data_IF_205893548294
#
_entry.id   IF_205893548294
#
_cell.length_a   1.000
_cell.length_b   1.000
_cell.length_c   1.000
_cell.angle_alpha   90.00
_cell.angle_beta   90.00
_cell.angle_gamma   90.00
#
_symmetry.space_group_name_H-M   'P 1'
#
loop_
_entity.id
_entity.type
_entity.pdbx_description
1 polymer ?
#
# COMPACT_ATOMS: atom_id res chain seq x y z
N UNK A 1 -54.12 19.88 30.28
CA UNK A 1 -53.04 19.45 30.20
C UNK A 1 -53.08 19.58 28.57
N UNK A 2 -52.14 20.47 27.71
CA UNK A 2 -51.84 20.56 26.86
C UNK A 2 -50.84 19.93 26.01
N UNK A 3 -51.13 18.71 25.21
CA UNK A 3 -50.40 17.88 24.43
C UNK A 3 -49.33 18.20 23.64
N UNK A 4 -48.07 18.37 24.23
CA UNK A 4 -46.86 18.63 23.14
C UNK A 4 -46.40 17.96 22.45
N UNK A 5 -47.31 18.44 21.19
CA UNK A 5 -47.22 18.45 19.53
C UNK A 5 -46.24 17.51 19.24
N UNK A 6 -46.38 16.74 18.75
CA UNK A 6 -45.85 15.72 17.85
C UNK A 6 -45.29 16.77 16.76
N UNK A 7 -44.34 16.99 17.00
CA UNK A 7 -43.89 17.74 15.52
C UNK A 7 -44.22 16.66 14.47
N UNK A 8 -44.75 16.80 13.13
CA UNK A 8 -45.11 16.56 11.67
C UNK A 8 -43.58 15.82 11.22
N UNK A 9 -43.47 14.45 11.65
CA UNK A 9 -42.32 13.90 11.10
C UNK A 9 -42.76 14.47 9.58
N UNK A 10 -41.69 15.18 8.90
CA UNK A 10 -41.90 15.60 7.39
C UNK A 10 -41.30 14.35 7.25
N UNK A 11 -41.75 13.58 6.68
CA UNK A 11 -41.76 11.99 5.50
C UNK A 11 -40.73 12.75 4.64
N UNK A 12 -39.51 12.69 4.95
CA UNK A 12 -38.12 13.12 4.27
C UNK A 12 -38.57 12.68 2.90
N UNK A 13 -38.71 13.38 1.86
CA UNK A 13 -39.32 12.54 0.60
C UNK A 13 -37.43 12.15 -0.21
N UNK A 14 -36.88 10.98 -0.48
CA UNK A 14 -35.86 10.57 -1.02
C UNK A 14 -36.26 11.48 -2.14
N UNK A 15 -35.06 12.48 -2.54
CA UNK A 15 -34.88 12.74 -3.71
C UNK A 15 -34.30 11.95 -4.88
N UNK A 16 -33.51 11.34 -4.42
CA UNK A 16 -33.34 9.82 -5.78
C UNK A 16 -33.72 8.71 -4.69
N UNK A 17 -34.05 7.48 -5.00
CA UNK A 17 -33.96 6.41 -5.23
C UNK A 17 -33.83 5.21 -5.66
N UNK A 18 -32.82 4.35 -6.28
CA UNK A 18 -32.45 3.71 -7.61
C UNK A 18 -32.62 2.38 -6.74
N UNK A 19 -33.14 1.99 -5.59
CA UNK A 19 -32.83 0.96 -4.90
C UNK A 19 -31.00 0.57 -4.49
N UNK A 20 -30.28 0.88 -5.02
CA UNK A 20 -29.02 0.89 -4.91
C UNK A 20 -28.62 1.65 -3.74
N UNK A 21 -28.96 3.35 -4.17
CA UNK A 21 -28.90 4.37 -3.61
C UNK A 21 -29.75 5.20 -2.96
N UNK A 22 -30.12 5.17 -1.86
CA UNK A 22 -30.74 7.09 -2.19
C UNK A 22 -30.44 7.97 -1.45
N UNK A 23 -30.98 9.17 -1.56
CA UNK A 23 -30.51 10.41 -1.10
C UNK A 23 -31.49 11.00 -0.78
N UNK A 24 -31.61 11.93 0.41
CA UNK A 24 -32.38 12.58 1.62
C UNK A 24 -32.12 13.40 2.19
N UNK A 25 -32.37 14.28 1.70
CA UNK A 25 -32.02 16.15 3.02
C UNK A 25 -32.70 15.94 3.93
N UNK A 26 -31.19 16.33 4.58
CA UNK A 26 -31.05 16.56 6.31
C UNK A 26 -30.99 17.74 6.62
N UNK A 27 -31.58 18.50 7.77
CA UNK A 27 -31.70 19.70 8.25
C UNK A 27 -30.83 19.55 9.61
N UNK A 28 -30.02 20.43 9.92
CA UNK A 28 -29.52 20.09 11.24
C UNK A 28 -29.02 21.51 11.44
N UNK A 29 -29.09 21.82 13.01
CA UNK A 29 -29.10 22.69 13.70
C UNK A 29 -29.91 23.06 15.11
N UNK A 30 -29.85 23.63 16.07
CA UNK A 30 -30.79 24.16 16.96
C UNK A 30 -32.79 24.70 16.66
N UNK A 31 -33.40 23.86 16.40
CA UNK A 31 -34.66 24.70 16.54
C UNK A 31 -35.78 25.59 17.51
N UNK A 32 -35.06 26.40 18.35
CA UNK A 32 -35.68 26.65 19.26
C UNK A 32 -36.72 28.10 18.85
N UNK A 33 -36.56 28.68 17.99
CA UNK A 33 -37.17 29.43 16.85
C UNK A 33 -38.19 28.98 15.79
N UNK A 34 -38.92 29.79 15.91
CA UNK A 34 -40.06 29.20 14.11
C UNK A 34 -39.62 29.47 13.05
N UNK A 35 -38.49 30.54 13.29
CA UNK A 35 -37.59 30.85 12.04
C UNK A 35 -36.33 30.14 11.77
N UNK A 36 -36.54 29.94 10.41
CA UNK A 36 -34.89 29.73 9.72
C UNK A 36 -33.88 30.58 10.15
N UNK A 37 -32.20 29.75 10.56
CA UNK A 37 -31.70 30.81 10.79
C UNK A 37 -30.25 30.03 10.15
N UNK A 38 -29.64 30.63 8.89
CA UNK A 38 -28.90 30.49 8.33
C UNK A 38 -27.10 29.86 8.62
N UNK A 39 -27.16 30.98 9.62
CA UNK A 39 -26.02 31.19 10.69
C UNK A 39 -25.85 29.61 11.75
N UNK A 40 -26.95 28.94 12.18
CA UNK A 40 -27.21 27.89 12.90
C UNK A 40 -27.74 26.86 12.48
N UNK A 41 -28.58 26.82 11.00
CA UNK A 41 -29.25 25.87 10.19
C UNK A 41 -28.76 25.39 9.30
N UNK A 42 -28.46 24.62 9.05
CA UNK A 42 -28.07 23.70 7.66
C UNK A 42 -28.75 22.85 7.04
N UNK A 43 -28.88 22.69 5.63
CA UNK A 43 -29.32 21.83 4.87
C UNK A 43 -28.37 21.21 4.16
N UNK A 44 -28.22 19.90 4.25
CA UNK A 44 -26.91 18.92 3.13
C UNK A 44 -28.16 17.48 2.58
N UNK A 45 -27.34 17.29 1.90
CA UNK A 45 -27.90 15.92 1.40
C UNK A 45 -27.10 14.61 1.66
N UNK A 46 -27.76 14.05 2.13
CA UNK A 46 -27.03 12.04 2.93
C UNK A 46 -27.57 11.47 1.86
N UNK A 47 -25.88 10.87 1.71
CA UNK A 47 -25.97 9.69 0.21
C UNK A 47 -26.07 8.69 1.28
N UNK A 48 -26.95 7.43 1.33
CA UNK A 48 -27.23 5.93 1.92
C UNK A 48 -27.01 4.88 1.09
N UNK A 49 -26.55 3.99 1.52
CA UNK A 49 -27.26 2.46 0.92
C UNK A 49 -28.42 2.37 0.21
N UNK A 50 -28.72 1.70 -0.77
CA UNK A 50 -30.16 0.95 -0.69
C UNK A 50 -29.96 -0.03 -0.04
N UNK A 51 -31.26 -0.88 -0.35
CA UNK A 51 -31.58 -2.64 0.06
C UNK A 51 -31.13 -2.94 -0.89
N UNK A 52 -31.17 -2.73 -2.13
CA UNK A 52 -30.22 -3.53 -3.30
C UNK A 52 -28.66 -3.87 -3.21
N UNK A 53 -28.72 -2.47 -2.60
CA UNK A 53 -27.12 -2.40 -2.73
C UNK A 53 -26.34 -3.15 -1.28
N UNK A 54 -27.29 -3.06 -0.04
CA UNK A 54 -27.09 -4.05 0.67
C UNK A 54 -27.85 -4.94 0.89
N UNK A 55 -28.34 -6.02 0.23
CA UNK A 55 -28.54 -7.01 -0.39
C UNK A 55 -27.56 -7.73 -1.08
N UNK A 56 -26.53 -7.35 -1.84
CA UNK A 56 -25.54 -7.04 -2.55
C UNK A 56 -24.49 -7.77 -2.18
N UNK A 57 -24.16 -6.46 -1.02
CA UNK A 57 -23.28 -6.96 -0.29
C UNK A 57 -23.19 -7.66 0.78
N UNK A 58 -24.37 -8.19 1.18
CA UNK A 58 -24.41 -9.01 2.24
C UNK A 58 -24.17 -10.88 1.25
N UNK A 59 -24.80 -10.73 -0.01
CA UNK A 59 -24.56 -11.85 -0.65
C UNK A 59 -23.14 -12.41 -1.19
N UNK A 60 -22.30 -11.25 -1.23
CA UNK A 60 -21.05 -11.14 -1.65
C UNK A 60 -20.27 -11.88 -0.62
N UNK A 61 -19.86 -13.16 -1.21
CA UNK A 61 -18.35 -13.78 -0.95
C UNK A 61 -17.02 -13.35 -1.14
N UNK A 62 -16.81 -13.11 0.06
CA UNK A 62 -15.48 -12.43 0.32
C UNK A 62 -14.33 -13.75 0.43
N UNK A 63 -13.61 -13.96 -0.72
CA UNK A 63 -12.75 -15.20 -0.86
C UNK A 63 -11.05 -14.22 -0.71
N UNK A 64 -10.06 -14.58 0.48
CA UNK A 64 -9.54 -14.20 1.01
C UNK A 64 -8.02 -14.86 0.16
N UNK A 65 -7.79 -15.11 -1.19
CA UNK A 65 -6.48 -15.28 -2.12
C UNK A 65 -5.15 -15.57 -1.34
N UNK A 66 -4.69 -14.79 0.10
CA UNK A 66 -4.11 -15.14 0.46
C UNK A 66 -3.92 -13.84 1.98
N UNK A 67 -2.87 -14.24 2.94
CA UNK A 67 -2.29 -13.26 3.84
C UNK A 67 -1.20 -12.48 3.11
N UNK A 68 -1.75 -11.10 3.06
CA UNK A 68 -0.42 -10.35 2.93
C UNK A 68 0.64 -10.53 4.55
N UNK A 69 1.46 -10.82 3.75
CA UNK A 69 2.51 -11.48 4.94
C UNK A 69 3.15 -10.01 5.79
N UNK A 70 2.92 -9.93 7.12
CA UNK A 70 3.66 -8.99 7.73
C UNK A 70 5.19 -8.65 8.08
N UNK A 71 5.59 -9.53 7.15
CA UNK A 71 6.90 -9.70 6.87
C UNK A 71 7.61 -9.48 6.10
N UNK A 72 9.00 -9.14 6.07
CA UNK A 72 9.63 -8.80 4.69
C UNK A 72 10.01 -9.95 4.16
N UNK A 73 9.11 -9.67 2.41
CA UNK A 73 9.82 -10.63 1.58
C UNK A 73 9.79 -9.93 0.35
N UNK A 74 10.66 -10.65 -0.71
CA UNK A 74 10.23 -10.60 -1.78
C UNK A 74 10.13 -11.34 -2.75
N UNK A 75 8.84 -10.54 -3.61
CA UNK A 75 8.07 -11.44 -4.73
C UNK A 75 8.82 -11.73 -6.10
N UNK A 76 9.40 -10.75 -6.81
CA UNK A 76 9.74 -11.26 -7.91
C UNK A 76 10.99 -9.75 -7.83
N UNK A 77 11.66 -10.38 -8.79
CA UNK A 77 13.07 -9.43 -9.73
C UNK A 77 12.80 -9.47 -11.03
N UNK A 78 13.03 -8.23 -11.55
CA UNK A 78 12.83 -7.88 -13.11
C UNK A 78 13.70 -7.09 -13.39
N UNK A 79 14.19 -7.90 -14.91
CA UNK A 79 15.23 -6.94 -15.68
C UNK A 79 14.33 -6.30 -16.69
N UNK A 80 14.85 -5.29 -16.30
CA UNK A 80 14.22 -3.79 -17.01
C UNK A 80 14.26 -4.00 -18.25
N UNK A 81 15.81 -4.70 -19.01
CA UNK A 81 15.88 -4.84 -20.17
C UNK A 81 14.68 -5.65 -21.39
N UNK A 82 15.06 -7.02 -20.87
CA UNK A 82 14.73 -8.13 -21.25
C UNK A 82 13.09 -8.35 -20.74
N UNK A 83 12.77 -7.55 -19.63
CA UNK A 83 11.67 -8.29 -18.94
C UNK A 83 11.29 -9.54 -18.29
N UNK A 84 12.53 -10.50 -18.14
CA UNK A 84 12.53 -11.81 -17.92
C UNK A 84 12.36 -11.56 -16.36
N UNK A 85 11.87 -12.74 -15.33
CA UNK A 85 12.01 -12.85 -14.01
C UNK A 85 13.09 -14.10 -13.53
N UNK A 86 13.72 -14.90 -13.88
CA UNK A 86 14.62 -15.57 -13.66
C UNK A 86 15.67 -15.41 -13.24
N UNK A 87 15.65 -14.41 -12.69
CA UNK A 87 17.16 -13.99 -12.06
C UNK A 87 18.61 -13.55 -12.89
N UNK A 88 18.36 -13.16 -13.73
CA UNK A 88 18.96 -12.65 -15.04
C UNK A 88 19.09 -11.58 -14.78
N UNK A 89 20.40 -10.69 -14.94
CA UNK A 89 20.53 -9.18 -14.67
C UNK A 89 21.52 -8.69 -15.54
N UNK A 90 21.87 -7.55 -15.90
CA UNK A 90 22.77 -7.28 -16.76
C UNK A 90 23.48 -5.46 -16.44
N UNK A 91 24.70 -5.87 -16.35
CA UNK A 91 25.31 -4.85 -15.88
C UNK A 91 25.37 -3.46 -16.46
N UNK A 92 25.29 -2.33 -15.16
CA UNK A 92 24.70 -1.33 -15.97
C UNK A 92 23.43 -0.91 -16.64
N UNK A 93 22.58 -1.76 -15.97
CA UNK A 93 21.42 -1.95 -16.44
C UNK A 93 20.29 -1.66 -15.34
N UNK A 94 19.40 -1.36 -15.07
CA UNK A 94 18.11 -1.55 -13.90
C UNK A 94 17.50 -3.19 -14.08
N UNK A 95 17.18 -3.29 -12.29
CA UNK A 95 16.41 -4.34 -12.02
C UNK A 95 15.51 -3.52 -11.41
N UNK A 96 13.78 -4.04 -11.44
CA UNK A 96 12.96 -3.89 -10.14
C UNK A 96 12.72 -5.08 -9.58
N UNK A 97 12.61 -4.31 -8.25
CA UNK A 97 12.38 -5.60 -7.23
C UNK A 97 10.89 -5.76 -6.42
N UNK A 98 9.93 -6.20 -6.47
CA UNK A 98 8.81 -6.25 -5.73
C UNK A 98 8.89 -7.02 -4.63
N UNK A 99 8.25 -6.39 -3.28
CA UNK A 99 8.23 -6.99 -2.16
C UNK A 99 7.21 -6.59 -1.20
N UNK A 100 7.32 -7.17 0.01
CA UNK A 100 6.39 -6.49 1.24
C UNK A 100 7.75 -6.07 2.30
N UNK A 101 7.56 -4.60 3.11
CA UNK A 101 8.91 -3.86 3.59
C UNK A 101 10.29 -3.94 2.93
N UNK A 102 9.97 -4.00 1.76
CA UNK A 102 11.77 -3.85 1.11
C UNK A 102 12.22 -2.67 0.96
N UNK A 103 11.46 -1.59 1.30
CA UNK A 103 11.94 -0.03 1.58
C UNK A 103 13.26 -0.62 2.27
N UNK A 104 14.51 0.32 1.35
CA UNK A 104 15.87 0.50 2.25
C UNK A 104 16.32 1.90 3.12
N UNK A 105 16.11 1.67 4.64
CA UNK A 105 15.96 2.53 5.24
C UNK A 105 16.82 2.37 6.51
N UNK A 106 17.88 3.05 7.10
CA UNK A 106 17.92 2.78 8.98
C UNK A 106 19.46 3.70 8.37
N UNK A 107 19.87 3.66 10.06
CA UNK A 107 21.19 4.11 10.44
C UNK A 107 22.34 3.56 10.72
N UNK A 108 21.84 1.97 10.55
CA UNK A 108 22.66 0.47 10.67
C UNK A 108 23.27 0.42 9.52
N UNK A 109 24.95 0.03 9.69
CA UNK A 109 25.94 0.45 8.43
C UNK A 109 25.79 -1.05 7.37
N UNK A 110 24.96 -2.00 8.11
CA UNK A 110 24.60 -3.19 7.03
C UNK A 110 22.93 -2.80 6.75
N UNK A 111 22.73 -2.16 6.47
CA UNK A 111 21.11 -1.18 5.90
C UNK A 111 21.99 -1.11 4.45
N UNK A 112 20.88 -2.14 3.30
CA UNK A 112 21.57 -1.75 1.95
C UNK A 112 21.25 -2.91 1.23
N UNK A 113 21.51 -3.10 -0.16
CA UNK A 113 21.36 -4.29 -0.81
C UNK A 113 22.42 -4.25 -1.09
N UNK A 114 22.93 -6.15 -0.74
CA UNK A 114 24.10 -6.80 -1.03
C UNK A 114 24.41 -7.77 -2.20
N UNK A 115 24.92 -8.01 -2.51
CA UNK A 115 25.16 -8.66 -3.86
C UNK A 115 26.30 -9.95 -2.84
N UNK A 116 26.02 -11.57 -2.76
CA UNK A 116 26.94 -12.34 -2.22
C UNK A 116 27.32 -13.09 -3.55
N UNK A 117 28.16 -13.23 -3.95
CA UNK A 117 28.73 -14.74 -4.59
C UNK A 117 28.93 -15.76 -4.23
N UNK A 118 28.01 -16.48 -4.91
CA UNK A 118 27.87 -18.11 -4.52
C UNK A 118 29.22 -18.99 -4.45
N UNK A 119 30.03 -18.55 -5.41
CA UNK A 119 31.55 -19.19 -5.61
C UNK A 119 32.34 -18.23 -4.67
N UNK A 120 32.81 -17.20 -4.89
CA UNK A 120 33.62 -16.52 -3.82
C UNK A 120 33.39 -16.55 -2.17
N UNK A 121 32.23 -15.96 -2.43
CA UNK A 121 31.83 -16.18 -1.18
C UNK A 121 31.79 -14.20 -0.57
N UNK A 122 32.04 -13.49 -1.10
CA UNK A 122 32.38 -12.42 -0.93
C UNK A 122 31.03 -11.86 -1.37
N UNK A 123 31.45 -10.05 -0.39
CA UNK A 123 30.04 -9.71 -0.31
C UNK A 123 30.28 -8.17 -0.67
N UNK A 124 29.60 -7.88 -2.06
CA UNK A 124 29.52 -6.41 -2.60
C UNK A 124 28.08 -5.51 -1.76
N UNK A 125 28.59 -4.80 -1.38
CA UNK A 125 27.58 -3.87 -0.71
C UNK A 125 26.90 -2.71 -2.16
N UNK A 126 25.84 -2.80 -2.58
CA UNK A 126 25.45 -1.58 -3.82
C UNK A 126 25.44 -0.12 -2.96
N UNK A 127 26.20 0.56 -3.59
CA UNK A 127 26.08 2.12 -3.60
C UNK A 127 24.46 2.71 -3.81
N UNK A 128 24.62 3.88 -2.25
CA UNK A 128 23.18 3.95 -2.22
C UNK A 128 22.60 5.02 -3.65
N UNK A 129 23.32 5.23 -3.86
CA UNK A 129 23.23 6.18 -5.38
C UNK A 129 22.56 4.68 -6.74
N UNK A 130 23.02 3.84 -6.49
CA UNK A 130 22.52 2.38 -6.90
C UNK A 130 20.77 2.29 -6.91
N UNK A 131 20.17 2.62 -5.94
CA UNK A 131 18.57 2.57 -5.13
C UNK A 131 17.95 3.32 -6.26
N UNK A 132 17.46 3.58 -7.11
CA UNK A 132 17.00 4.32 -8.13
C UNK A 132 15.80 5.17 -7.42
N UNK A 133 14.88 3.92 -7.12
CA UNK A 133 13.91 4.11 -6.19
C UNK A 133 13.41 3.45 -5.37
N UNK A 134 12.84 3.51 -4.65
CA UNK A 134 12.93 3.34 -3.02
C UNK A 134 11.38 3.42 -2.05
N UNK A 135 10.84 2.48 -2.55
CA UNK A 135 9.84 2.65 -1.75
C UNK A 135 9.39 1.09 -1.09
N UNK A 136 8.31 0.94 0.06
CA UNK A 136 7.91 -0.21 1.05
C UNK A 136 7.62 -1.39 0.18
N UNK A 137 7.17 -1.77 -1.06
CA UNK A 137 6.70 -2.31 -2.02
C UNK A 137 7.33 -2.94 -3.35
N UNK A 138 8.09 -1.60 -3.72
CA UNK A 138 8.70 -1.45 -4.78
C UNK A 138 10.46 -0.91 -4.79
N UNK A 139 11.92 -1.85 -5.39
CA UNK A 139 13.41 -1.06 -5.37
C UNK A 139 13.48 -1.23 -6.88
N UNK A 140 14.05 -0.06 -7.40
CA UNK A 140 14.39 -0.03 -8.78
C UNK A 140 16.08 0.12 -8.58
N UNK A 141 16.53 -0.78 -9.06
CA UNK A 141 18.19 -0.56 -8.62
C UNK A 141 18.94 -0.63 -9.94
N UNK A 142 20.06 0.10 -10.06
CA UNK A 142 20.86 0.70 -11.05
C UNK A 142 22.03 -1.08 -10.37
N UNK A 143 22.62 -1.83 -11.38
CA UNK A 143 23.24 -2.71 -11.38
C UNK A 143 24.68 -2.49 -11.59
N UNK A 144 25.94 -2.30 -11.16
CA UNK A 144 27.09 -1.45 -11.08
C UNK A 144 27.92 -2.21 -12.36
N UNK A 145 28.30 -1.27 -13.20
CA UNK A 145 28.90 -2.46 -14.26
C UNK A 145 30.30 -2.35 -13.53
N UNK A 146 30.52 -2.19 -12.51
CA UNK A 146 31.78 -2.70 -11.90
C UNK A 146 31.76 -4.00 -11.06
N UNK A 147 30.63 -4.48 -11.31
CA UNK A 147 30.41 -5.98 -10.72
C UNK A 147 30.64 -7.18 -11.86
N UNK A 148 31.21 -8.00 -10.78
CA UNK A 148 32.03 -9.07 -11.71
C UNK A 148 30.72 -10.38 -12.34
N UNK A 149 30.88 -10.73 -13.71
CA UNK A 149 29.71 -11.46 -13.87
C UNK A 149 29.91 -12.71 -12.62
N UNK A 150 28.89 -13.26 -12.53
CA UNK A 150 29.04 -14.41 -11.77
C UNK A 150 27.29 -14.61 -11.19
N UNK A 151 27.22 -16.15 -10.34
CA UNK A 151 25.85 -15.97 -9.63
C UNK A 151 25.87 -15.61 -8.43
N UNK A 152 24.99 -14.86 -7.62
CA UNK A 152 24.75 -14.03 -6.62
C UNK A 152 23.76 -14.26 -5.59
N UNK A 153 23.80 -14.42 -4.47
CA UNK A 153 22.68 -14.25 -3.61
C UNK A 153 22.47 -12.63 -3.33
N UNK A 154 21.17 -12.21 -3.62
CA UNK A 154 20.92 -10.89 -3.40
C UNK A 154 19.97 -11.20 -1.73
N UNK A 155 20.71 -9.96 -1.47
CA UNK A 155 19.79 -9.35 0.27
C UNK A 155 19.39 -8.36 0.39
N UNK A 156 18.27 -7.78 0.74
CA UNK A 156 17.85 -6.87 0.77
C UNK A 156 17.95 -6.64 3.04
N UNK A 157 18.67 -5.71 3.50
CA UNK A 157 18.36 -5.08 5.10
C UNK A 157 17.78 -3.75 4.91
N UNK A 158 17.11 -3.66 5.88
CA UNK A 158 16.39 -2.63 6.07
C UNK A 158 16.00 -2.57 8.13
N UNK A 159 15.84 -1.22 8.32
CA UNK A 159 15.08 -0.88 9.41
C UNK A 159 13.82 -0.30 8.96
N UNK A 160 13.14 -0.24 8.21
CA UNK A 160 11.98 -0.10 7.81
C UNK A 160 10.99 -0.23 8.91
N UNK A 161 10.00 0.37 9.13
CA UNK A 161 8.59 -0.10 9.48
C UNK A 161 7.35 0.89 8.71
N UNK A 162 6.09 0.96 8.78
CA UNK A 162 5.22 1.42 8.27
C UNK A 162 5.16 2.51 9.33
N UNK A 163 4.73 2.71 10.82
CA UNK A 163 5.16 3.70 11.10
C UNK A 163 6.57 4.58 10.99
N UNK A 164 6.51 5.71 11.34
CA UNK A 164 7.90 6.70 11.14
C UNK A 164 8.76 6.87 12.25
N UNK A 165 8.57 5.10 12.47
CA UNK A 165 9.74 4.64 13.55
C UNK A 165 10.79 4.02 13.46
N UNK A 166 12.24 4.06 13.26
CA UNK A 166 12.73 2.68 12.76
C UNK A 166 13.14 1.42 13.55
N UNK A 167 12.75 0.23 13.29
CA UNK A 167 13.18 -0.90 14.09
C UNK A 167 14.71 -0.48 15.01
N UNK A 168 14.73 -1.25 15.71
CA UNK A 168 15.64 -0.96 16.66
C UNK A 168 16.64 -1.84 16.32
N UNK A 169 16.82 -3.06 15.55
CA UNK A 169 17.52 -4.00 14.93
C UNK A 169 17.19 -4.54 13.65
N UNK A 170 18.13 -4.30 12.66
CA UNK A 170 17.95 -4.33 11.04
C UNK A 170 17.57 -5.58 10.87
N UNK A 171 16.61 -6.03 10.00
CA UNK A 171 16.02 -7.29 9.65
C UNK A 171 16.36 -7.56 7.96
N UNK A 172 16.46 -8.91 7.41
CA UNK A 172 17.08 -8.84 6.12
C UNK A 172 16.24 -10.19 5.12
N UNK A 173 16.03 -9.91 4.33
CA UNK A 173 15.32 -10.88 3.61
C UNK A 173 16.56 -11.45 1.86
N UNK A 174 16.75 -12.80 1.79
CA UNK A 174 17.32 -12.73 0.60
C UNK A 174 16.52 -13.37 -0.48
N UNK A 175 16.32 -13.20 -1.94
CA UNK A 175 15.69 -13.17 -3.12
C UNK A 175 15.87 -14.77 -3.09
N UNK A 176 14.96 -15.95 -3.40
CA UNK A 176 14.46 -17.18 -3.20
C UNK A 176 15.42 -17.42 -4.33
N UNK A 177 15.99 -17.10 -5.34
CA UNK A 177 16.45 -17.69 -6.61
C UNK A 177 18.02 -16.66 -6.41
N UNK A 178 18.73 -17.34 -6.83
CA UNK A 178 20.18 -17.03 -7.24
C UNK A 178 20.01 -15.58 -8.42
N UNK A 179 21.04 -14.96 -8.71
CA UNK A 179 21.33 -14.05 -9.54
C UNK A 179 21.93 -14.08 -10.61
N UNK A 180 21.64 -13.97 -11.32
CA UNK A 180 23.17 -14.13 -12.28
C UNK A 180 23.39 -12.95 -13.39
N UNK A 181 24.03 -12.18 -12.88
CA UNK A 181 24.85 -11.14 -13.37
C UNK A 181 26.10 -11.32 -14.89
N UNK A 182 24.97 -10.80 -16.07
CA UNK A 182 26.20 -10.72 -17.20
C UNK A 182 26.67 -9.34 -17.82
#
# INVERSE_FOLDING_TARGET
HRDLHSFPTRRSSDLVNTGMVYMRPVIKGPFYDKNWNPETNSVYVAINQGMQLRQAISDTSVQILGVQPDSMEIFSLTNMVTGSTDGTLIKGRNCEIRGSYIKVVGEDPTCGVTLKNTSTQEVSKLPKDSIVLNEPSRLLLDIPETIESGEYELTITTQYTRANILLKAPRSVSFSIPVVIS
#
